data_IF_901551798850
#
_entry.id   IF_901551798850
#
_cell.length_a   1.000
_cell.length_b   1.000
_cell.length_c   1.000
_cell.angle_alpha   90.00
_cell.angle_beta   90.00
_cell.angle_gamma   90.00
#
_symmetry.space_group_name_H-M   'P 1'
#
loop_
_entity.id
_entity.type
_entity.pdbx_description
1 polymer ?
#
# COMPACT_ATOMS: atom_id res chain seq x y z
N UNK A 1 20.09 -14.99 0.94
CA UNK A 1 20.59 -13.47 2.11
C UNK A 1 20.31 -12.04 1.32
N UNK A 2 20.82 -11.61 0.31
CA UNK A 2 19.91 -10.83 -0.16
C UNK A 2 18.59 -9.93 -0.28
N UNK A 3 17.86 -11.66 -0.36
CA UNK A 3 16.37 -11.33 -0.13
C UNK A 3 15.81 -10.88 0.87
N UNK A 4 15.98 -11.10 1.77
CA UNK A 4 15.89 -10.43 2.49
C UNK A 4 16.14 -9.19 3.00
N UNK A 5 17.15 -8.95 3.17
CA UNK A 5 17.38 -7.33 3.03
C UNK A 5 16.73 -7.04 2.19
N UNK A 6 16.50 -7.27 0.89
CA UNK A 6 15.35 -6.62 0.04
C UNK A 6 14.25 -6.37 0.15
N UNK A 7 13.55 -7.96 0.76
CA UNK A 7 12.15 -7.65 1.58
C UNK A 7 12.00 -6.87 2.28
N UNK A 8 12.90 -6.95 3.37
CA UNK A 8 12.55 -5.49 4.41
C UNK A 8 13.03 -4.21 3.64
N UNK A 9 13.13 -3.79 2.64
CA UNK A 9 13.07 -2.42 2.25
C UNK A 9 12.19 -2.23 1.11
N UNK A 10 11.61 -3.25 1.03
CA UNK A 10 10.85 -3.27 -0.05
C UNK A 10 9.64 -2.93 0.94
N UNK A 11 9.19 -3.95 2.21
CA UNK A 11 8.01 -3.77 2.79
C UNK A 11 8.22 -2.05 3.22
N UNK A 12 9.29 -1.34 4.22
CA UNK A 12 9.23 -0.53 3.82
C UNK A 12 9.05 0.77 2.90
N UNK A 13 9.26 0.46 2.37
CA UNK A 13 9.29 1.27 0.92
C UNK A 13 8.23 1.57 0.91
N UNK A 14 6.77 0.46 0.41
CA UNK A 14 5.39 0.45 0.47
C UNK A 14 4.82 0.81 1.47
N UNK A 15 5.13 0.92 2.62
CA UNK A 15 4.25 1.70 3.95
C UNK A 15 5.11 2.95 3.70
N UNK A 16 6.17 3.02 3.14
CA UNK A 16 5.87 4.66 3.50
C UNK A 16 5.29 5.38 2.22
N UNK A 17 4.74 5.05 0.93
CA UNK A 17 3.93 4.72 -0.51
C UNK A 17 2.76 5.10 0.48
N UNK A 18 2.25 4.15 0.94
CA UNK A 18 0.91 3.42 1.50
C UNK A 18 0.60 4.91 2.70
N UNK A 19 1.08 5.21 3.31
CA UNK A 19 0.94 6.08 4.71
C UNK A 19 0.93 7.95 3.64
N UNK A 20 1.91 8.15 2.72
CA UNK A 20 1.68 8.96 2.00
C UNK A 20 0.56 9.05 1.01
N UNK A 21 0.08 8.27 0.41
CA UNK A 21 -1.13 8.07 -0.17
C UNK A 21 -2.65 8.62 0.38
N UNK A 22 -2.23 7.65 1.74
CA UNK A 22 -3.54 8.29 2.74
C UNK A 22 -3.87 9.52 3.50
N UNK A 23 -2.60 9.82 3.57
CA UNK A 23 -2.30 11.37 4.18
C UNK A 23 -3.00 12.36 3.02
N UNK A 24 -2.26 12.21 2.11
CA UNK A 24 -2.94 12.97 0.66
C UNK A 24 -4.44 12.90 0.35
N UNK A 25 -4.85 11.72 0.39
CA UNK A 25 -6.16 10.95 0.45
C UNK A 25 -7.45 11.65 1.36
N UNK A 26 -6.80 12.46 2.25
CA UNK A 26 -7.28 12.92 3.68
C UNK A 26 -7.41 14.56 2.79
N UNK A 27 -6.56 14.97 1.79
CA UNK A 27 -6.85 16.64 1.76
C UNK A 27 -7.32 16.42 0.04
N UNK A 28 -7.27 15.53 -0.67
CA UNK A 28 -8.03 15.85 -2.15
C UNK A 28 -8.50 14.27 -2.61
N UNK A 29 -9.35 14.05 -3.61
CA UNK A 29 -9.46 13.07 -4.13
C UNK A 29 -8.68 12.65 -4.91
N UNK A 30 -8.77 10.78 -5.30
CA UNK A 30 -7.52 10.25 -5.75
C UNK A 30 -7.36 11.14 -7.10
N UNK A 31 -8.49 11.65 -8.06
CA UNK A 31 -7.87 11.84 -9.49
C UNK A 31 -7.30 13.11 -9.71
N UNK A 32 -6.76 13.63 -7.98
CA UNK A 32 -6.20 15.04 -8.03
C UNK A 32 -4.65 14.50 -7.45
N UNK A 33 -4.55 13.29 -7.22
CA UNK A 33 -3.08 13.10 -6.61
C UNK A 33 -2.37 12.81 -7.60
N UNK A 34 -1.09 13.43 -8.53
CA UNK A 34 -0.01 13.09 -9.25
C UNK A 34 0.90 12.03 -8.23
N UNK A 35 1.48 11.20 -9.00
CA UNK A 35 2.51 10.17 -8.78
C UNK A 35 3.61 11.37 -8.05
N UNK A 36 4.03 12.17 -8.89
CA UNK A 36 5.28 13.16 -8.43
C UNK A 36 5.20 13.77 -6.56
N UNK A 37 3.83 14.00 -6.86
CA UNK A 37 3.48 14.64 -5.46
C UNK A 37 3.46 13.65 -4.31
N UNK A 38 2.83 12.40 -4.71
CA UNK A 38 2.99 11.33 -4.09
C UNK A 38 4.45 10.96 -3.61
N UNK A 39 5.35 11.05 -4.67
CA UNK A 39 6.79 10.69 -3.83
C UNK A 39 7.23 11.51 -3.27
N UNK A 40 7.08 12.53 -3.51
CA UNK A 40 7.53 13.97 -2.70
C UNK A 40 7.51 13.93 -1.18
N UNK A 41 6.09 13.43 -1.14
CA UNK A 41 4.91 13.04 0.18
C UNK A 41 5.52 12.01 0.83
N UNK A 42 6.15 10.92 0.33
CA UNK A 42 6.92 9.47 0.59
C UNK A 42 8.26 9.76 0.88
N UNK A 43 8.61 10.42 0.04
CA UNK A 43 10.66 10.60 0.25
C UNK A 43 11.14 9.99 -0.51
N UNK A 44 10.51 9.74 -2.10
CA UNK A 44 11.07 8.80 -2.79
C UNK A 44 11.55 9.34 -4.06
N UNK A 45 11.88 8.59 -5.31
CA UNK A 45 12.10 9.04 -6.21
C UNK A 45 10.90 7.97 -6.91
N UNK A 46 10.41 8.55 -8.52
CA UNK A 46 9.73 8.12 -9.16
C UNK A 46 9.97 6.71 -9.73
N UNK A 47 11.69 6.42 -9.96
CA UNK A 47 11.80 4.91 -10.35
C UNK A 47 11.65 3.94 -9.30
N UNK A 48 11.86 4.40 -8.00
CA UNK A 48 11.45 3.50 -6.92
C UNK A 48 9.47 3.30 -6.49
N UNK A 49 9.23 3.88 -7.11
CA UNK A 49 7.25 3.94 -7.21
C UNK A 49 7.22 2.91 -8.46
N UNK A 50 7.77 3.55 -9.36
CA UNK A 50 7.64 2.73 -10.66
C UNK A 50 8.21 1.44 -10.48
N UNK A 51 9.03 0.99 -9.66
CA UNK A 51 9.34 -0.69 -8.99
C UNK A 51 8.08 -1.34 -8.75
N UNK A 52 7.31 -0.54 -8.13
CA UNK A 52 6.50 -1.52 -7.02
C UNK A 52 5.07 -1.57 -7.88
N UNK A 53 4.20 -0.29 -8.16
CA UNK A 53 3.19 0.54 -8.58
C UNK A 53 3.28 0.81 -10.08
N UNK A 54 2.21 0.94 -11.01
CA UNK A 54 2.41 1.05 -12.18
C UNK A 54 1.68 2.55 -12.36
N UNK A 55 0.68 2.77 -11.52
CA UNK A 55 0.05 4.19 -11.18
C UNK A 55 -0.65 4.16 -9.88
N UNK A 56 -1.31 5.42 -9.90
CA UNK A 56 -2.04 5.90 -8.27
C UNK A 56 -2.91 4.73 -8.69
N UNK A 57 -3.89 4.03 -9.82
CA UNK A 57 -5.06 3.66 -9.60
C UNK A 57 -4.82 2.16 -8.66
N UNK A 58 -3.25 1.65 -9.54
CA UNK A 58 -3.19 0.70 -9.29
C UNK A 58 -2.32 0.32 -7.60
N UNK A 59 -1.89 1.67 -7.41
CA UNK A 59 -1.34 1.56 -5.95
C UNK A 59 -2.81 1.49 -5.07
N UNK A 60 -4.10 2.03 -5.31
CA UNK A 60 -5.62 2.04 -4.81
C UNK A 60 -5.73 0.54 -4.67
N UNK A 61 -5.80 0.18 -6.01
CA UNK A 61 -6.34 -1.24 -5.73
C UNK A 61 -5.41 -2.63 -4.85
N UNK A 62 -4.60 -1.75 -4.74
CA UNK A 62 -3.56 -3.05 -4.03
C UNK A 62 -3.73 -3.17 -2.59
N UNK A 63 -3.85 -1.55 -2.53
CA UNK A 63 -4.20 -0.95 -0.85
C UNK A 63 -5.28 -1.59 -0.42
N UNK A 64 -6.30 -1.64 -1.38
CA UNK A 64 -7.77 -2.40 -1.14
C UNK A 64 -7.70 -3.98 -1.05
N UNK A 65 -7.14 -4.34 -1.45
CA UNK A 65 -6.72 -6.04 -1.76
C UNK A 65 -6.20 -6.49 -0.53
N UNK A 66 -4.72 -5.99 0.03
CA UNK A 66 -3.98 -6.42 1.36
C UNK A 66 -5.05 -5.73 2.71
N UNK A 67 -5.99 -4.76 2.50
CA UNK A 67 -7.36 -4.61 3.39
C UNK A 67 -8.13 -5.55 3.44
N UNK A 68 -8.64 -5.91 2.36
CA UNK A 68 -9.41 -6.84 2.81
C UNK A 68 -8.85 -8.40 2.62
N UNK A 69 -8.01 -8.27 2.75
CA UNK A 69 -7.03 -9.42 2.99
C UNK A 69 -7.44 -9.84 4.81
N UNK A 70 -6.52 -8.33 5.24
CA UNK A 70 -6.35 -8.42 6.73
C UNK A 70 -7.66 -9.02 7.10
N UNK A 71 -8.87 -8.37 6.84
CA UNK A 71 -9.75 -8.13 7.59
C UNK A 71 -10.57 -9.83 7.27
N UNK A 72 -10.53 -10.47 6.10
CA UNK A 72 -10.90 -11.59 6.02
C UNK A 72 -9.98 -12.15 7.44
N UNK A 73 -9.37 -12.13 7.06
CA UNK A 73 -7.94 -13.10 8.54
C UNK A 73 -8.68 -12.65 9.81
N UNK A 74 -8.90 -11.62 9.99
CA UNK A 74 -9.65 -11.31 11.50
C UNK A 74 -10.59 -12.09 11.87
N UNK A 75 -11.46 -12.21 11.00
CA UNK A 75 -12.88 -12.55 10.92
C UNK A 75 -12.79 -14.28 10.74
N UNK A 76 -11.20 -14.77 10.86
CA UNK A 76 -11.60 -16.19 10.48
C UNK A 76 -11.53 -16.85 11.57
N UNK A 77 -11.25 -16.64 12.81
CA UNK A 77 -11.70 -17.15 14.60
C UNK A 77 -13.73 -16.93 14.58
N UNK A 78 -14.05 -16.08 14.22
CA UNK A 78 -15.62 -15.96 13.85
C UNK A 78 -15.98 -17.18 12.90
N UNK A 79 -15.65 -17.58 11.83
CA UNK A 79 -15.99 -18.61 10.43
C UNK A 79 -15.91 -20.06 11.28
N UNK A 80 -15.00 -19.58 11.67
CA UNK A 80 -14.41 -21.07 12.56
C UNK A 80 -15.57 -21.32 13.64
N UNK A 81 -15.97 -20.55 14.85
CA UNK A 81 -17.05 -20.88 15.70
C UNK A 81 -18.13 -21.22 14.89
N UNK A 82 -18.65 -20.56 14.10
CA UNK A 82 -19.87 -20.90 13.31
C UNK A 82 -19.63 -22.63 12.73
N UNK A 83 -18.66 -23.16 12.34
CA UNK A 83 -18.81 -24.12 11.80
C UNK A 83 -19.24 -25.29 12.57
N UNK A 84 -18.81 -24.87 14.17
CA UNK A 84 -19.37 -25.84 14.98
C UNK A 84 -20.85 -25.95 15.70
#
# INVERSE_FOLDING_TARGET
MRKVTNDHRTRLTKMMIRKAFMDLLKQKPIQSISIRELCETAGINRGTFYTHYADIYDLMQRIEEEMLADFEKALEPLFQLQEE
#
